data_IF_924361704754
#
_entry.id   IF_924361704754
#
_cell.length_a   1.000
_cell.length_b   1.000
_cell.length_c   1.000
_cell.angle_alpha   90.00
_cell.angle_beta   90.00
_cell.angle_gamma   90.00
#
_symmetry.space_group_name_H-M   'P 1'
#
loop_
_entity.id
_entity.type
_entity.pdbx_description
1 polymer ?
#
# COMPACT_ATOMS: atom_id res chain seq x y z
N UNK A 1 8.51 13.79 -28.85
CA UNK A 1 8.69 12.48 -28.25
C UNK A 1 9.27 11.80 -29.45
N UNK A 2 10.01 10.54 -29.19
CA UNK A 2 11.50 10.18 -29.97
C UNK A 2 10.34 8.96 -30.47
N UNK A 3 10.56 8.49 -31.93
CA UNK A 3 9.98 6.94 -32.61
C UNK A 3 11.39 6.11 -33.06
N UNK A 4 10.85 5.24 -32.83
CA UNK A 4 12.11 4.02 -32.88
C UNK A 4 11.32 2.94 -33.37
N UNK A 5 11.72 2.52 -34.88
CA UNK A 5 10.55 1.25 -35.32
C UNK A 5 11.76 0.46 -35.02
N UNK A 6 10.85 -0.50 -34.56
CA UNK A 6 11.14 -2.37 -34.56
C UNK A 6 12.16 -2.76 -34.95
N UNK A 7 12.28 -2.49 -36.37
CA UNK A 7 13.33 -2.92 -37.43
C UNK A 7 14.08 -2.08 -37.68
N UNK A 8 14.49 -1.00 -36.99
CA UNK A 8 15.67 -0.41 -37.19
C UNK A 8 16.80 -1.20 -36.12
N UNK A 9 18.77 -0.66 -36.28
CA UNK A 9 19.55 -1.10 -36.36
C UNK A 9 19.51 -0.77 -35.00
N UNK A 10 18.94 0.47 -34.09
CA UNK A 10 18.82 1.17 -33.06
C UNK A 10 18.28 0.08 -31.90
N UNK A 11 17.39 -0.18 -32.77
CA UNK A 11 15.99 -0.51 -31.66
C UNK A 11 16.52 -1.28 -30.72
N UNK A 12 17.61 -3.02 -30.94
CA UNK A 12 17.77 -3.97 -29.53
C UNK A 12 18.22 -2.68 -28.67
N UNK A 13 18.76 -1.90 -29.01
CA UNK A 13 20.19 -1.39 -27.62
C UNK A 13 18.76 -0.08 -26.89
N UNK A 14 17.92 0.21 -27.81
CA UNK A 14 17.31 1.39 -27.25
C UNK A 14 16.39 0.52 -26.22
N UNK A 15 15.71 -0.70 -26.73
CA UNK A 15 15.06 -1.67 -25.63
C UNK A 15 15.55 -2.22 -24.59
N UNK A 16 16.79 -2.06 -24.96
CA UNK A 16 17.44 -3.24 -23.47
C UNK A 16 17.57 -2.03 -22.20
N UNK A 17 17.96 -0.46 -22.58
CA UNK A 17 18.03 0.57 -22.26
C UNK A 17 16.70 1.14 -21.59
N UNK A 18 15.47 0.81 -22.35
CA UNK A 18 14.15 1.02 -22.24
C UNK A 18 13.68 0.25 -20.86
N UNK A 19 13.98 -0.72 -20.64
CA UNK A 19 13.72 -1.94 -20.11
C UNK A 19 14.45 -1.84 -18.81
N UNK A 20 15.77 -1.15 -18.70
CA UNK A 20 16.61 -1.03 -17.48
C UNK A 20 16.17 0.50 -16.67
N UNK A 21 14.57 0.98 -17.05
CA UNK A 21 14.19 1.96 -16.60
C UNK A 21 13.15 1.76 -15.41
N UNK A 22 14.27 2.59 -14.51
CA UNK A 22 13.34 2.35 -12.70
C UNK A 22 14.28 2.83 -11.68
N UNK A 23 14.39 3.09 -10.31
CA UNK A 23 15.05 3.73 -9.71
C UNK A 23 16.05 3.12 -9.53
N UNK A 24 17.80 3.41 -9.75
CA UNK A 24 18.50 2.56 -9.21
C UNK A 24 18.36 2.27 -7.58
N UNK A 25 18.40 1.00 -7.33
CA UNK A 25 18.66 0.94 -5.79
C UNK A 25 20.06 0.77 -5.45
N UNK A 26 21.18 2.35 -5.21
CA UNK A 26 22.35 2.21 -5.06
C UNK A 26 22.75 1.75 -4.06
N UNK A 27 23.84 0.94 -3.87
CA UNK A 27 24.19 0.80 -2.37
C UNK A 27 24.20 1.19 -1.28
N UNK A 28 24.85 2.44 -1.60
CA UNK A 28 24.57 3.88 -0.37
C UNK A 28 23.06 4.54 0.17
N UNK A 29 22.19 4.18 -0.57
CA UNK A 29 20.20 4.36 -0.76
C UNK A 29 20.05 3.14 0.07
N UNK A 30 20.41 1.99 0.04
CA UNK A 30 20.38 0.82 0.61
C UNK A 30 20.59 0.83 2.31
N UNK A 31 21.96 1.40 2.16
CA UNK A 31 22.76 0.97 3.68
C UNK A 31 22.01 2.30 4.33
N UNK A 32 21.37 3.29 3.57
CA UNK A 32 20.68 4.65 4.55
C UNK A 32 19.85 3.84 5.54
N UNK A 33 18.60 2.97 4.32
CA UNK A 33 17.33 2.60 4.94
C UNK A 33 17.49 1.44 5.76
N UNK A 34 18.55 0.78 5.71
CA UNK A 34 19.11 -0.38 6.60
C UNK A 34 19.19 0.23 8.06
N UNK A 35 20.15 1.27 8.16
CA UNK A 35 20.59 2.33 9.19
C UNK A 35 18.86 2.38 9.83
N UNK A 36 18.44 3.51 9.30
CA UNK A 36 17.16 3.72 9.55
C UNK A 36 15.74 2.57 9.78
N UNK A 37 15.60 1.65 9.37
CA UNK A 37 14.53 0.39 10.44
C UNK A 37 15.81 0.12 10.88
N UNK A 38 16.77 -0.49 11.45
CA UNK A 38 17.73 -0.74 12.40
C UNK A 38 17.22 0.49 13.52
N UNK A 39 17.40 0.94 13.93
CA UNK A 39 17.42 2.34 14.86
C UNK A 39 15.96 2.58 15.19
N UNK A 40 15.13 2.11 13.97
CA UNK A 40 13.48 2.04 14.60
C UNK A 40 13.18 1.08 14.95
N UNK A 41 13.90 0.20 14.65
CA UNK A 41 13.72 -1.47 16.10
C UNK A 41 14.37 -1.34 17.02
N UNK A 42 15.26 -0.66 17.11
CA UNK A 42 15.85 -0.57 18.35
C UNK A 42 15.27 0.11 19.44
N UNK A 43 14.97 1.54 18.67
CA UNK A 43 14.13 2.79 19.70
C UNK A 43 12.75 3.28 19.44
N UNK A 44 12.49 2.17 18.95
CA UNK A 44 10.80 2.59 18.82
C UNK A 44 10.69 4.10 18.64
N UNK A 45 9.59 4.52 19.11
CA UNK A 45 9.05 5.68 18.73
C UNK A 45 9.84 6.93 18.70
N UNK A 46 10.75 7.06 19.52
CA UNK A 46 12.04 7.57 20.12
C UNK A 46 12.80 8.27 18.28
N UNK A 47 13.08 7.35 17.80
CA UNK A 47 14.08 7.19 15.97
C UNK A 47 12.83 7.62 15.37
N UNK A 48 11.63 6.91 15.26
CA UNK A 48 10.48 7.31 14.33
C UNK A 48 10.19 8.54 14.10
N UNK A 49 9.98 9.50 15.45
CA UNK A 49 9.98 10.90 15.58
C UNK A 49 11.12 11.83 15.43
N UNK A 50 12.03 11.41 15.69
CA UNK A 50 13.37 12.20 14.97
C UNK A 50 13.62 11.80 13.78
N UNK A 51 12.93 10.56 12.76
CA UNK A 51 12.98 10.77 11.16
C UNK A 51 11.57 11.54 10.84
N UNK A 52 10.55 11.15 11.60
CA UNK A 52 9.91 12.12 11.00
C UNK A 52 10.28 14.04 10.82
N UNK A 53 11.00 14.12 12.23
CA UNK A 53 11.14 15.60 11.97
C UNK A 53 12.22 16.27 11.38
N UNK A 54 13.46 14.96 10.74
CA UNK A 54 14.63 15.25 10.06
C UNK A 54 13.42 15.08 8.08
N UNK A 55 12.86 14.64 8.11
CA UNK A 55 12.38 14.25 6.98
C UNK A 55 11.24 15.05 6.03
N UNK A 56 10.15 14.75 7.25
CA UNK A 56 9.21 15.39 6.80
C UNK A 56 8.45 17.06 7.59
N UNK A 57 10.02 17.33 8.19
CA UNK A 57 9.74 18.43 9.01
C UNK A 57 8.67 18.61 9.82
N UNK A 58 8.42 17.82 10.71
CA UNK A 58 7.46 17.86 11.12
C UNK A 58 7.21 17.08 12.51
N UNK A 59 7.03 17.65 14.01
CA UNK A 59 7.00 17.50 15.21
C UNK A 59 6.09 16.11 15.55
N UNK A 60 6.19 15.19 15.62
CA UNK A 60 5.00 14.19 16.38
C UNK A 60 6.04 13.86 17.81
N UNK A 61 4.91 13.43 18.29
CA UNK A 61 4.59 13.22 20.08
C UNK A 61 3.86 11.92 19.83
N UNK A 62 3.98 11.21 20.88
CA UNK A 62 3.03 10.31 21.25
C UNK A 62 1.71 9.98 21.36
N UNK A 63 1.14 11.52 21.82
CA UNK A 63 0.15 12.06 21.62
C UNK A 63 -0.51 12.66 20.57
N UNK A 64 0.18 13.10 19.21
CA UNK A 64 0.17 13.13 18.03
C UNK A 64 0.22 12.69 16.91
N UNK A 65 1.05 11.34 16.48
CA UNK A 65 1.32 10.14 15.90
C UNK A 65 0.38 9.80 15.27
N UNK A 66 -0.73 9.62 16.12
CA UNK A 66 -2.35 9.20 15.74
C UNK A 66 -3.13 10.14 15.45
N UNK A 67 -3.99 10.26 13.98
CA UNK A 67 -4.55 11.52 13.84
C UNK A 67 -6.54 10.60 14.64
N UNK A 68 -6.40 11.63 15.32
CA UNK A 68 -7.46 11.78 16.12
C UNK A 68 -9.09 11.43 15.34
N UNK A 69 -9.87 11.07 16.32
CA UNK A 69 -11.34 11.20 16.02
C UNK A 69 -12.11 12.10 15.25
N UNK A 70 -11.82 13.44 15.73
CA UNK A 70 -12.13 14.18 15.78
C UNK A 70 -11.56 15.05 14.16
N UNK A 71 -10.26 15.15 14.21
CA UNK A 71 -9.93 14.99 13.00
C UNK A 71 -10.53 14.17 11.73
N UNK A 72 -10.42 13.06 11.99
CA UNK A 72 -11.21 12.49 11.10
C UNK A 72 -12.51 12.84 10.66
N UNK A 73 -13.22 13.28 11.69
CA UNK A 73 -14.71 13.97 11.47
C UNK A 73 -14.45 15.15 10.61
N UNK A 74 -13.35 16.05 10.97
CA UNK A 74 -13.14 17.16 10.43
C UNK A 74 -12.92 17.30 9.13
N UNK A 75 -12.18 16.05 8.62
CA UNK A 75 -12.07 16.19 7.40
C UNK A 75 -12.85 15.57 6.53
N UNK A 76 -13.98 14.57 6.97
CA UNK A 76 -14.97 14.36 6.01
C UNK A 76 -16.21 15.35 5.85
N UNK A 77 -16.18 16.15 7.23
CA UNK A 77 -17.26 17.12 6.82
C UNK A 77 -16.68 18.54 5.74
N UNK A 78 -15.04 18.25 5.48
CA UNK A 78 -14.73 19.41 4.41
C UNK A 78 -14.94 19.06 3.31
N UNK A 79 -14.98 17.32 3.16
CA UNK A 79 -15.52 16.82 1.43
C UNK A 79 -16.48 17.33 0.82
N UNK A 80 -16.29 18.05 -0.55
CA UNK A 80 -17.49 17.81 -0.98
C UNK A 80 -18.64 17.25 -1.50
N UNK A 81 -19.52 17.10 -1.23
CA UNK A 81 -20.81 16.33 -1.82
C UNK A 81 -20.20 15.52 -2.28
N UNK A 82 -20.23 15.68 -3.83
CA UNK A 82 -19.52 15.25 -5.68
C UNK A 82 -18.57 14.31 -5.17
N UNK A 83 -17.12 14.51 -4.76
CA UNK A 83 -16.00 14.29 -4.58
C UNK A 83 -16.49 13.07 -3.40
N UNK A 84 -17.06 12.94 -2.52
CA UNK A 84 -17.45 12.02 -1.41
C UNK A 84 -18.32 11.15 -2.58
N UNK A 85 -19.20 11.25 -3.29
CA UNK A 85 -19.95 10.50 -4.28
C UNK A 85 -19.16 9.53 -5.47
N UNK A 86 -18.13 10.19 -5.65
CA UNK A 86 -17.15 9.57 -6.57
C UNK A 86 -16.27 8.79 -5.75
N UNK A 87 -16.00 8.98 -4.51
CA UNK A 87 -14.78 8.21 -3.44
C UNK A 87 -16.05 6.78 -3.29
N UNK A 88 -17.39 7.07 -3.01
CA UNK A 88 -18.34 6.09 -2.85
C UNK A 88 -18.49 4.83 -4.16
N UNK A 89 -18.36 5.94 -5.18
CA UNK A 89 -18.52 4.42 -5.81
C UNK A 89 -17.46 3.98 -6.76
N UNK A 90 -16.06 4.98 -6.50
CA UNK A 90 -14.67 4.10 -6.50
C UNK A 90 -14.94 3.02 -5.76
N UNK A 91 -15.56 3.15 -4.59
CA UNK A 91 -14.96 2.28 -3.62
C UNK A 91 -16.52 0.69 -3.63
N UNK A 92 -17.28 1.23 -3.86
CA UNK A 92 -18.83 0.21 -4.20
C UNK A 92 -17.96 -0.89 -5.67
N UNK A 93 -17.28 0.07 -6.73
CA UNK A 93 -16.49 -0.84 -8.18
C UNK A 93 -15.84 -1.57 -7.52
N UNK A 94 -14.77 -1.51 -6.46
CA UNK A 94 -13.50 -1.56 -5.93
C UNK A 94 -13.97 -3.11 -5.25
N UNK A 95 -14.65 -3.13 -4.17
CA UNK A 95 -15.38 -3.74 -3.03
C UNK A 95 -16.07 -5.55 -4.04
N UNK A 96 -16.84 -4.84 -5.03
CA UNK A 96 -17.51 -5.36 -6.09
C UNK A 96 -16.75 -6.61 -6.27
N UNK A 97 -15.51 -5.84 -6.91
CA UNK A 97 -14.86 -6.95 -8.36
C UNK A 97 -14.28 -7.91 -6.44
N UNK A 98 -13.57 -7.05 -5.85
CA UNK A 98 -12.85 -7.92 -4.44
C UNK A 98 -13.75 -9.17 -4.63
N UNK A 99 -14.66 -8.65 -3.78
CA UNK A 99 -15.63 -10.03 -3.70
C UNK A 99 -15.96 -11.04 -4.47
N UNK A 100 -15.55 -11.20 -5.85
CA UNK A 100 -15.65 -12.24 -6.77
C UNK A 100 -14.35 -12.69 -6.31
N UNK A 101 -13.20 -12.48 -5.80
CA UNK A 101 -12.02 -13.31 -5.61
C UNK A 101 -11.85 -13.61 -4.08
N UNK A 102 -12.88 -13.49 -3.50
CA UNK A 102 -12.61 -14.66 -1.99
C UNK A 102 -12.64 -15.85 -2.51
N UNK A 103 -11.78 -16.52 -1.47
CA UNK A 103 -11.43 -18.25 -1.73
C UNK A 103 -12.07 -18.55 -0.64
N UNK A 104 -12.47 -19.46 -0.89
CA UNK A 104 -13.78 -19.92 0.92
C UNK A 104 -12.77 -20.99 1.08
N UNK A 105 -12.57 -21.71 2.44
CA UNK A 105 -11.96 -22.86 2.76
C UNK A 105 -13.09 -24.12 2.57
N UNK A 106 -12.29 -25.35 2.28
CA UNK A 106 -12.97 -26.55 1.94
C UNK A 106 -12.29 -27.58 2.62
N UNK A 107 -13.55 -28.97 2.61
CA UNK A 107 -13.01 -30.19 3.06
C UNK A 107 -13.34 -31.00 2.38
N UNK A 108 -12.97 -31.86 1.86
CA UNK A 108 -13.38 -33.35 1.53
C UNK A 108 -13.42 -34.45 2.19
N UNK A 109 -13.63 -35.91 1.80
CA UNK A 109 -13.75 -36.83 3.11
C UNK A 109 -13.70 -37.81 1.95
N UNK A 110 -12.93 -38.23 0.90
CA UNK A 110 -13.35 -39.21 -0.35
C UNK A 110 -12.98 -40.51 0.00
N UNK A 111 -12.33 -40.60 0.51
CA UNK A 111 -11.75 -41.64 1.56
C UNK A 111 -12.44 -42.02 2.92
N UNK A 112 -12.37 -43.31 3.27
CA UNK A 112 -12.99 -43.74 4.39
C UNK A 112 -12.41 -43.76 5.31
N UNK A 113 -12.18 -42.71 6.46
CA UNK A 113 -11.48 -42.47 7.66
C UNK A 113 -10.46 -41.33 7.56
N UNK A 114 -10.50 -41.00 5.72
CA UNK A 114 -9.30 -39.47 5.93
C UNK A 114 -10.57 -38.56 5.35
N UNK A 115 -10.10 -37.17 6.05
CA UNK A 115 -10.13 -35.56 5.68
C UNK A 115 -9.42 -34.99 5.60
N UNK A 116 -9.35 -34.30 5.05
CA UNK A 116 -8.62 -33.31 4.10
C UNK A 116 -9.07 -31.95 3.35
N UNK A 117 -8.40 -30.80 3.18
CA UNK A 117 -9.07 -29.73 3.09
C UNK A 117 -7.86 -28.36 2.96
N UNK A 118 -8.22 -27.21 2.92
CA UNK A 118 -7.69 -25.71 2.84
C UNK A 118 -8.73 -25.11 3.78
N UNK A 119 -7.64 -24.36 4.83
CA UNK A 119 -7.87 -23.54 5.65
C UNK A 119 -7.70 -22.16 5.30
N UNK A 120 -8.62 -21.35 4.57
CA UNK A 120 -8.31 -19.98 4.33
C UNK A 120 -8.57 -18.73 5.50
N UNK A 121 -7.28 -18.26 6.05
CA UNK A 121 -7.71 -17.72 6.93
C UNK A 121 -7.20 -15.82 6.86
N UNK A 122 -7.71 -14.70 7.18
CA UNK A 122 -7.07 -13.66 7.08
C UNK A 122 -5.57 -13.51 7.67
N UNK A 123 -5.13 -12.02 7.37
CA UNK A 123 -4.10 -11.98 8.13
C UNK A 123 -4.64 -11.27 10.04
N UNK A 124 -3.64 -11.41 10.88
CA UNK A 124 -4.35 -10.35 11.75
C UNK A 124 -4.60 -9.11 11.62
N UNK A 125 -3.68 -8.46 11.49
CA UNK A 125 -3.20 -7.00 11.17
C UNK A 125 -2.67 -6.57 9.80
N UNK A 126 -3.04 -5.69 9.26
CA UNK A 126 -1.97 -5.27 7.85
C UNK A 126 -1.65 -3.66 8.24
N UNK A 127 -0.50 -3.32 7.70
CA UNK A 127 0.02 -2.05 7.49
C UNK A 127 -0.35 -1.34 6.01
N UNK A 128 -1.02 -0.14 5.85
CA UNK A 128 -1.15 0.27 4.48
C UNK A 128 -0.10 1.72 4.49
N UNK A 129 1.03 1.50 3.77
CA UNK A 129 1.63 2.53 3.40
C UNK A 129 0.76 3.71 2.67
N UNK A 130 0.69 4.64 2.63
CA UNK A 130 0.10 5.82 1.41
C UNK A 130 0.97 7.21 1.38
N UNK A 131 1.57 7.21 0.38
CA UNK A 131 2.57 8.61 0.45
C UNK A 131 1.41 10.19 0.73
N UNK A 132 2.40 10.67 1.37
CA UNK A 132 1.95 12.30 1.76
C UNK A 132 2.33 13.24 0.48
N UNK A 133 1.93 14.65 1.07
CA UNK A 133 2.94 15.35 0.70
C UNK A 133 1.99 15.88 -0.82
N UNK A 134 2.54 16.16 -2.07
CA UNK A 134 1.92 16.69 -3.47
C UNK A 134 0.94 15.49 -3.84
N UNK A 135 1.06 13.89 -3.53
CA UNK A 135 0.57 12.78 -4.15
C UNK A 135 -0.77 12.62 -3.35
N UNK A 136 -1.61 13.34 -2.82
CA UNK A 136 -2.80 12.22 -2.12
C UNK A 136 -3.60 12.02 -3.44
N UNK A 137 -3.53 10.89 -3.40
CA UNK A 137 -4.17 9.69 -3.43
C UNK A 137 -5.34 8.88 -2.61
N UNK A 138 -6.36 9.44 -2.68
CA UNK A 138 -7.73 8.67 -1.90
C UNK A 138 -7.39 6.84 -2.88
N UNK A 139 -7.26 6.83 -3.51
CA UNK A 139 -7.47 5.78 -4.71
C UNK A 139 -6.50 4.46 -4.03
N UNK A 140 -5.14 4.94 -3.71
CA UNK A 140 -4.18 3.93 -2.99
C UNK A 140 -4.44 3.47 -1.73
N UNK A 141 -5.57 4.28 -0.88
CA UNK A 141 -5.65 3.54 0.42
C UNK A 141 -7.25 2.86 0.07
N UNK A 142 -8.40 3.05 -0.59
CA UNK A 142 -9.38 2.54 -1.10
C UNK A 142 -8.87 1.12 -1.48
N UNK A 143 -8.35 1.38 -3.08
CA UNK A 143 -7.98 -0.30 -3.35
C UNK A 143 -6.57 -1.54 -2.59
N UNK A 144 -6.31 -0.50 -1.61
CA UNK A 144 -5.71 -1.34 -0.43
C UNK A 144 -6.65 -1.84 0.81
N UNK A 145 -7.23 -1.06 1.46
CA UNK A 145 -7.99 -1.24 2.66
C UNK A 145 -9.33 -2.00 2.49
N UNK A 146 -9.96 -1.68 0.97
CA UNK A 146 -11.10 -2.31 0.81
C UNK A 146 -10.97 -3.94 0.80
N UNK A 147 -10.03 -4.86 -0.19
CA UNK A 147 -9.36 -5.93 0.19
C UNK A 147 -8.91 -6.84 1.05
N UNK A 148 -7.98 -5.93 2.09
CA UNK A 148 -7.74 -5.99 3.33
C UNK A 148 -9.58 -6.66 4.11
N UNK A 149 -10.48 -5.71 4.38
CA UNK A 149 -11.23 -5.38 4.90
C UNK A 149 -11.85 -6.93 4.33
N UNK A 150 -12.08 -7.05 3.24
CA UNK A 150 -12.69 -8.21 2.49
C UNK A 150 -12.57 -9.64 2.83
N UNK A 151 -11.15 -9.71 3.17
CA UNK A 151 -10.24 -10.62 3.15
C UNK A 151 -10.72 -11.59 4.63
N UNK A 152 -10.79 -10.22 5.53
CA UNK A 152 -11.36 -10.24 7.03
C UNK A 152 -10.03 -9.91 8.10
N UNK A 153 -8.98 -9.21 7.77
CA UNK A 153 -7.89 -8.55 8.43
C UNK A 153 -8.89 -7.63 9.39
#
# INVERSE_FOLDING_TARGET
MRIIKADAVEFGDFFRELRQRGGAFTPELLASVVEIVREVAVRGDEALFEYTSKFDRYELSAATVEVTADERKAALDAVPPEDLDVIRLAAQRIEKYHRKQVTESWLVNDEEGVEAGQRILPLQRVGIYAPGGKAVYPSTLLMAAIPARIAGV
#
